data_IF_720262556349
#
_entry.id   IF_720262556349
#
_cell.length_a   1.000
_cell.length_b   1.000
_cell.length_c   1.000
_cell.angle_alpha   90.00
_cell.angle_beta   90.00
_cell.angle_gamma   90.00
#
_symmetry.space_group_name_H-M   'P 1'
#
loop_
_entity.id
_entity.type
_entity.pdbx_description
1 polymer ?
#
# COMPACT_ATOMS: atom_id res chain seq x y z
N UNK A 1 21.55 -30.44 -14.72
CA UNK A 1 20.03 -30.20 -15.28
C UNK A 1 20.36 -28.89 -14.65
N UNK A 2 20.46 -27.63 -15.74
CA UNK A 2 20.08 -25.76 -15.62
C UNK A 2 18.55 -26.03 -15.26
N UNK A 3 18.28 -26.01 -13.41
CA UNK A 3 17.18 -25.69 -13.41
C UNK A 3 16.72 -24.38 -13.73
N UNK A 4 15.89 -24.49 -14.64
CA UNK A 4 15.22 -23.51 -15.74
C UNK A 4 14.99 -22.37 -14.42
N UNK A 5 15.27 -20.83 -14.23
CA UNK A 5 14.79 -19.83 -12.73
C UNK A 5 13.10 -20.10 -12.77
N UNK A 6 12.48 -20.38 -11.54
CA UNK A 6 11.27 -20.13 -11.74
C UNK A 6 10.30 -18.36 -11.87
N UNK A 7 9.18 -18.89 -12.96
CA UNK A 7 8.70 -17.66 -13.70
C UNK A 7 7.71 -17.37 -12.33
N UNK A 8 7.21 -16.30 -11.75
CA UNK A 8 5.94 -16.22 -11.20
C UNK A 8 5.49 -15.24 -11.27
N UNK A 9 3.97 -15.58 -11.23
CA UNK A 9 2.93 -14.32 -11.46
C UNK A 9 2.42 -13.43 -10.05
N UNK A 10 2.64 -12.54 -9.80
CA UNK A 10 2.28 -11.93 -8.77
C UNK A 10 0.74 -10.88 -9.31
N UNK A 11 -0.16 -11.79 -8.59
CA UNK A 11 -1.17 -11.02 -8.81
C UNK A 11 -1.49 -10.06 -7.57
N UNK A 12 -1.31 -8.46 -8.13
CA UNK A 12 -1.48 -7.40 -6.90
C UNK A 12 -2.11 -6.15 -7.65
N UNK A 13 -1.87 -5.16 -7.47
CA UNK A 13 -2.64 -3.77 -7.85
C UNK A 13 -1.61 -2.48 -7.97
N UNK A 14 -0.26 -3.13 -8.47
CA UNK A 14 1.12 -2.42 -9.05
C UNK A 14 0.72 -0.91 -9.44
N UNK A 15 0.17 -1.03 -10.34
CA UNK A 15 -0.62 -0.03 -11.48
C UNK A 15 -1.93 0.77 -10.89
N UNK A 16 -1.96 0.70 -9.23
CA UNK A 16 -3.01 1.28 -8.50
C UNK A 16 -1.92 3.42 -8.52
N UNK A 17 -3.19 4.21 -8.92
CA UNK A 17 -2.88 5.77 -8.96
C UNK A 17 -2.35 6.02 -7.34
N UNK A 18 -2.30 4.97 -6.22
CA UNK A 18 -1.63 5.06 -4.84
C UNK A 18 -0.25 4.37 -5.51
N UNK A 19 0.96 5.05 -5.72
CA UNK A 19 2.63 4.51 -5.74
C UNK A 19 2.36 3.58 -4.55
N UNK A 20 2.23 3.32 -3.36
CA UNK A 20 2.24 2.54 -1.92
C UNK A 20 1.88 1.43 -2.98
N UNK A 21 1.38 1.20 -3.42
CA UNK A 21 0.89 -0.20 -3.61
C UNK A 21 1.89 -0.81 -4.68
N UNK A 22 2.51 0.24 -5.95
CA UNK A 22 3.45 -0.28 -7.04
C UNK A 22 4.69 -0.35 -6.00
N UNK A 23 4.99 0.39 -5.18
CA UNK A 23 6.28 0.31 -4.21
C UNK A 23 6.42 -0.79 -3.44
N UNK A 24 5.26 -1.57 -2.96
CA UNK A 24 5.69 -2.92 -1.97
C UNK A 24 5.70 -3.63 -3.21
N UNK A 25 4.87 -3.93 -4.40
CA UNK A 25 4.97 -4.75 -6.01
C UNK A 25 6.04 -4.80 -6.10
N UNK A 26 6.80 -3.71 -6.70
CA UNK A 26 8.47 -3.72 -6.99
C UNK A 26 9.11 -4.08 -6.28
N UNK A 27 8.87 -4.33 -4.89
CA UNK A 27 9.64 -4.60 -4.08
C UNK A 27 9.55 -5.94 -3.92
N UNK A 28 8.47 -6.62 -4.03
CA UNK A 28 8.44 -8.09 -3.90
C UNK A 28 9.08 -8.52 -5.50
N UNK A 29 8.79 -8.19 -5.95
CA UNK A 29 9.29 -8.40 -7.34
C UNK A 29 10.83 -8.83 -7.13
N UNK A 30 11.91 -7.57 -6.54
CA UNK A 30 12.82 -7.97 -6.52
C UNK A 30 13.78 -8.62 -5.72
N UNK A 31 12.74 -8.89 -4.92
CA UNK A 31 13.23 -9.89 -3.79
C UNK A 31 13.14 -11.09 -4.32
N UNK A 32 11.98 -11.35 -4.93
CA UNK A 32 12.15 -12.68 -5.76
C UNK A 32 13.00 -12.84 -7.07
N UNK A 33 13.26 -11.69 -7.76
CA UNK A 33 14.48 -12.08 -8.61
C UNK A 33 16.13 -11.85 -7.86
N UNK A 34 16.44 -11.42 -6.44
CA UNK A 34 17.47 -11.48 -5.27
C UNK A 34 17.59 -13.35 -5.15
N UNK A 35 16.43 -13.47 -5.39
CA UNK A 35 16.20 -15.12 -4.57
C UNK A 35 16.24 -15.97 -5.98
N UNK A 36 16.93 -15.67 -7.21
CA UNK A 36 16.79 -16.51 -8.32
C UNK A 36 15.76 -16.70 -9.24
N UNK A 37 14.35 -16.21 -8.85
CA UNK A 37 13.87 -16.16 -10.28
C UNK A 37 13.51 -15.09 -11.59
N UNK A 38 13.58 -15.80 -12.41
CA UNK A 38 13.45 -15.33 -13.70
C UNK A 38 13.42 -13.59 -13.49
N UNK A 39 13.89 -13.21 -13.93
CA UNK A 39 13.21 -11.36 -14.10
C UNK A 39 12.31 -11.42 -15.03
N UNK A 40 12.64 -11.97 -16.35
CA UNK A 40 11.74 -11.63 -17.68
C UNK A 40 10.54 -12.10 -17.19
N UNK A 41 10.51 -13.59 -16.22
CA UNK A 41 9.80 -14.27 -16.69
C UNK A 41 8.86 -14.50 -14.56
N UNK A 42 9.14 -13.08 -13.81
CA UNK A 42 8.69 -13.08 -12.09
C UNK A 42 8.43 -11.61 -12.60
N UNK A 43 7.17 -11.35 -12.84
CA UNK A 43 6.82 -9.67 -12.73
C UNK A 43 5.22 -9.53 -12.11
N UNK A 44 4.64 -8.80 -11.98
CA UNK A 44 3.15 -8.13 -11.24
C UNK A 44 2.40 -8.17 -12.51
N UNK A 45 1.17 -9.29 -12.55
CA UNK A 45 -0.19 -9.02 -13.16
C UNK A 45 -1.16 -8.29 -12.27
N UNK A 46 -1.40 -7.14 -12.71
CA UNK A 46 -2.20 -6.06 -12.30
C UNK A 46 -4.05 -7.01 -12.42
N UNK A 47 -4.53 -7.07 -10.73
CA UNK A 47 -5.83 -7.12 -10.83
C UNK A 47 -6.73 -6.30 -11.17
N UNK A 48 -6.80 -5.11 -12.05
CA UNK A 48 -7.44 -4.51 -12.31
C UNK A 48 -7.17 -4.11 -14.25
N UNK A 49 -6.52 -4.67 -14.37
CA UNK A 49 -6.17 -5.01 -15.79
C UNK A 49 -5.41 -3.65 -16.38
N UNK A 50 -4.72 -3.43 -15.39
CA UNK A 50 -4.04 -2.35 -15.42
C UNK A 50 -2.35 -2.42 -16.49
N UNK A 51 -1.98 -1.42 -17.25
CA UNK A 51 -0.48 -1.49 -17.69
C UNK A 51 0.56 -0.41 -17.44
N UNK A 52 0.25 0.51 -16.86
CA UNK A 52 1.18 1.41 -17.00
C UNK A 52 0.39 2.59 -15.57
N UNK A 53 1.71 3.14 -14.62
CA UNK A 53 1.11 4.02 -13.69
C UNK A 53 0.66 5.71 -14.53
N UNK A 54 -0.12 6.38 -13.99
CA UNK A 54 -0.90 7.12 -14.40
C UNK A 54 -2.13 7.38 -13.26
N UNK A 55 -2.36 9.72 -13.45
CA UNK A 55 -3.34 10.07 -12.35
C UNK A 55 -4.90 8.91 -11.87
N UNK A 56 -4.91 7.56 -12.42
CA UNK A 56 -6.50 7.68 -13.11
C UNK A 56 -7.35 8.46 -14.24
N UNK A 57 -8.37 7.32 -14.38
CA UNK A 57 -9.66 8.45 -15.28
C UNK A 57 -10.17 9.41 -14.36
N UNK A 58 -10.16 10.37 -14.75
CA UNK A 58 -11.07 11.88 -14.29
C UNK A 58 -12.64 11.03 -14.06
N UNK A 59 -13.05 10.46 -15.22
CA UNK A 59 -14.19 10.07 -14.96
C UNK A 59 -14.34 8.97 -13.86
N UNK A 60 -13.84 8.46 -13.08
CA UNK A 60 -14.02 7.07 -11.96
C UNK A 60 -14.44 8.02 -10.44
N UNK A 61 -13.28 9.58 -10.41
CA UNK A 61 -14.29 9.75 -9.41
C UNK A 61 -15.56 10.56 -9.48
N UNK A 62 -15.52 11.02 -10.38
CA UNK A 62 -17.43 11.43 -10.40
C UNK A 62 -18.49 9.84 -10.62
N UNK A 63 -17.73 8.95 -11.16
CA UNK A 63 -18.75 7.36 -10.70
C UNK A 63 -18.60 6.85 -9.85
N UNK A 64 -17.69 6.91 -8.81
CA UNK A 64 -17.37 6.02 -7.42
C UNK A 64 -18.46 7.95 -6.41
N UNK A 65 -18.63 8.83 -7.00
CA UNK A 65 -19.63 9.69 -6.08
C UNK A 65 -20.85 9.32 -6.48
N UNK A 66 -21.46 9.09 -7.36
CA UNK A 66 -22.40 8.97 -7.77
C UNK A 66 -22.65 7.76 -7.26
N UNK A 67 -21.92 6.57 -7.13
CA UNK A 67 -21.87 5.36 -6.84
C UNK A 67 -22.44 5.01 -4.89
N UNK A 68 -21.55 5.86 -4.61
CA UNK A 68 -21.76 5.87 -3.10
C UNK A 68 -23.08 7.01 -2.17
N UNK A 69 -23.58 7.65 -3.45
CA UNK A 69 -24.77 8.12 -3.15
C UNK A 69 -26.00 7.47 -3.25
N UNK A 70 -26.15 6.38 -3.79
CA UNK A 70 -27.09 4.94 -3.60
C UNK A 70 -26.43 4.29 -2.59
N UNK A 71 -27.94 3.62 -1.77
CA UNK A 71 -28.43 2.88 -0.81
C UNK A 71 -27.17 1.67 -1.30
N UNK A 72 -26.65 0.78 -0.32
CA UNK A 72 -26.08 -0.44 -0.40
C UNK A 72 -26.22 -1.38 -1.61
N UNK A 73 -27.49 -1.71 -0.97
CA UNK A 73 -27.99 -2.62 -1.68
C UNK A 73 -28.23 -2.64 -3.31
N UNK A 74 -29.05 -1.28 -3.64
CA UNK A 74 -28.66 -0.84 -4.62
C UNK A 74 -27.75 -0.82 -5.54
N UNK A 75 -26.96 -0.34 -4.76
CA UNK A 75 -25.32 -0.18 -5.25
C UNK A 75 -24.80 -1.68 -5.73
N UNK A 76 -25.05 -2.58 -4.77
CA UNK A 76 -24.56 -3.89 -5.25
C UNK A 76 -25.32 -4.63 -6.37
N UNK A 77 -26.42 -4.61 -6.43
CA UNK A 77 -27.37 -4.29 -7.51
C UNK A 77 -26.87 -4.31 -9.09
N UNK A 78 -26.99 -2.75 -9.07
CA UNK A 78 -26.56 -1.91 -10.34
C UNK A 78 -24.98 -2.21 -10.61
N UNK A 79 -24.09 -2.36 -9.76
CA UNK A 79 -23.16 -3.19 -10.48
C UNK A 79 -22.54 -4.57 -10.52
N UNK A 80 -23.86 -5.28 -10.47
CA UNK A 80 -23.56 -6.99 -11.09
C UNK A 80 -22.92 -7.30 -12.32
N UNK A 81 -24.00 -6.32 -13.17
CA UNK A 81 -23.70 -6.81 -14.44
C UNK A 81 -22.62 -5.86 -15.33
N UNK A 82 -22.35 -4.11 -14.88
CA UNK A 82 -20.60 -3.49 -15.33
C UNK A 82 -19.54 -4.71 -14.56
N UNK A 83 -20.04 -5.24 -13.68
CA UNK A 83 -18.86 -6.01 -13.00
C UNK A 83 -18.46 -7.41 -13.72
N UNK A 84 -19.64 -8.56 -14.44
CA UNK A 84 -19.69 -8.96 -14.63
C UNK A 84 -18.72 -9.10 -16.20
N UNK A 85 -19.64 -7.88 -17.12
CA UNK A 85 -19.01 -7.53 -18.12
C UNK A 85 -17.68 -7.36 -17.93
N UNK A 86 -17.05 -6.60 -17.15
CA UNK A 86 -15.56 -6.30 -17.01
C UNK A 86 -14.66 -7.16 -16.68
N UNK A 87 -14.78 -8.36 -15.89
CA UNK A 87 -14.61 -9.44 -15.49
C UNK A 87 -14.15 -10.45 -16.86
N UNK A 88 -15.39 -10.57 -17.67
CA UNK A 88 -15.24 -11.38 -18.94
C UNK A 88 -14.36 -10.71 -20.30
N UNK A 89 -14.62 -9.50 -20.34
CA UNK A 89 -13.68 -8.70 -21.01
C UNK A 89 -12.81 -8.48 -21.01
N UNK A 90 -12.07 -8.15 -20.01
CA UNK A 90 -11.08 -7.43 -19.67
C UNK A 90 -9.96 -8.31 -18.73
N UNK A 91 -10.40 -8.43 -17.56
CA UNK A 91 -10.01 -9.19 -16.25
C UNK A 91 -9.53 -10.68 -16.98
N UNK A 92 -10.29 -11.60 -17.20
CA UNK A 92 -10.31 -12.73 -17.72
C UNK A 92 -9.22 -13.02 -18.42
N UNK A 93 -9.52 -12.59 -20.08
CA UNK A 93 -8.33 -12.52 -20.89
C UNK A 93 -7.04 -12.11 -20.88
N UNK A 94 -7.21 -10.81 -19.51
CA UNK A 94 -5.97 -10.46 -18.92
C UNK A 94 -5.07 -11.46 -18.49
N UNK A 95 -5.46 -12.17 -17.32
CA UNK A 95 -5.04 -12.95 -16.16
C UNK A 95 -4.30 -14.75 -17.34
N UNK A 96 -5.52 -14.66 -18.06
CA UNK A 96 -5.18 -16.03 -18.90
C UNK A 96 -4.07 -15.52 -19.74
N UNK A 97 -3.50 -14.87 -20.39
CA UNK A 97 -2.39 -14.52 -20.91
C UNK A 97 -1.21 -14.56 -20.39
N UNK A 98 -1.27 -14.03 -19.05
CA UNK A 98 -0.21 -13.81 -18.20
C UNK A 98 -0.11 -15.04 -17.19
N UNK A 99 -1.07 -15.76 -17.42
CA UNK A 99 -0.75 -17.23 -16.62
C UNK A 99 -0.07 -18.00 -17.82
N UNK A 100 -0.03 -18.46 -18.78
CA UNK A 100 0.66 -19.00 -19.95
C UNK A 100 2.26 -18.86 -19.64
N UNK A 101 2.99 -19.68 -19.21
CA UNK A 101 4.16 -20.16 -19.03
C UNK A 101 4.82 -19.78 -17.41
N UNK A 102 3.08 -19.73 -16.95
CA UNK A 102 3.60 -19.67 -15.16
C UNK A 102 4.26 -20.57 -14.57
N UNK A 103 5.52 -20.81 -13.35
CA UNK A 103 5.48 -21.91 -13.22
C UNK A 103 4.63 -21.90 -11.64
N UNK A 104 4.48 -21.08 -10.84
CA UNK A 104 3.63 -20.70 -9.74
C UNK A 104 2.92 -19.08 -9.69
N UNK A 105 1.46 -18.82 -8.82
CA UNK A 105 0.74 -17.50 -8.51
C UNK A 105 1.42 -17.51 -7.14
N UNK A 106 1.75 -15.55 -7.32
CA UNK A 106 1.49 -15.03 -5.95
C UNK A 106 0.21 -14.53 -6.32
N UNK A 107 -0.70 -14.23 -5.10
CA UNK A 107 -1.96 -13.44 -4.50
C UNK A 107 -1.25 -12.37 -3.31
N UNK A 108 -0.96 -11.49 -3.86
CA UNK A 108 0.11 -10.19 -2.56
C UNK A 108 -0.04 -8.79 -3.12
N UNK A 109 0.89 -8.58 -1.42
CA UNK A 109 0.86 -7.05 -1.67
C UNK A 109 -0.09 -5.57 -1.43
N UNK A 110 -0.52 -5.60 -0.32
CA UNK A 110 -1.44 -4.66 0.08
C UNK A 110 -2.78 -5.61 0.40
N UNK A 111 -3.68 -4.53 0.50
CA UNK A 111 -5.23 -4.68 1.02
C UNK A 111 -5.77 -5.70 0.40
N UNK A 112 -5.59 -6.85 -0.45
CA UNK A 112 -6.44 -6.91 -1.33
C UNK A 112 -7.54 -8.36 -0.88
N UNK A 113 -7.32 -8.65 -0.04
CA UNK A 113 -9.09 -9.37 1.09
C UNK A 113 -9.94 -8.65 1.27
N UNK A 114 -10.01 -7.75 0.47
CA UNK A 114 -11.22 -6.61 1.04
C UNK A 114 -12.64 -6.91 0.12
N UNK A 115 -13.92 -7.30 1.15
CA UNK A 115 -15.17 -7.14 0.16
C UNK A 115 -15.78 -5.84 -0.42
N UNK A 116 -15.00 -4.65 -0.99
CA UNK A 116 -16.27 -3.56 -1.42
C UNK A 116 -16.87 -3.83 -2.74
N UNK A 117 -17.91 -3.75 -2.40
CA UNK A 117 -19.39 -4.26 -3.84
C UNK A 117 -18.97 -5.42 -4.87
N UNK A 118 -18.06 -6.48 -3.74
CA UNK A 118 -17.65 -8.04 -4.42
C UNK A 118 -16.64 -7.86 -5.93
N UNK A 119 -15.79 -6.43 -5.86
CA UNK A 119 -14.84 -5.94 -6.26
C UNK A 119 -13.66 -6.86 -6.65
N UNK A 120 -13.16 -6.79 -5.20
CA UNK A 120 -11.59 -7.96 -4.77
C UNK A 120 -12.22 -9.09 -4.93
N UNK A 121 -13.07 -9.52 -4.48
CA UNK A 121 -13.54 -11.12 -3.97
C UNK A 121 -13.86 -11.85 -5.44
N UNK A 122 -14.39 -11.00 -6.77
CA UNK A 122 -14.30 -11.72 -8.08
C UNK A 122 -13.12 -11.28 -8.95
N UNK A 123 -12.14 -10.71 -8.72
CA UNK A 123 -11.07 -10.41 -9.21
C UNK A 123 -10.16 -11.55 -8.34
N UNK A 124 -10.48 -11.56 -7.15
CA UNK A 124 -9.55 -13.46 -6.57
C UNK A 124 -9.76 -13.95 -7.06
N UNK A 125 -11.24 -14.74 -6.78
CA UNK A 125 -11.95 -15.75 -7.50
C UNK A 125 -11.76 -16.74 -8.75
N UNK A 126 -11.45 -15.14 -10.03
CA UNK A 126 -11.29 -15.34 -11.06
C UNK A 126 -9.65 -15.54 -11.51
N UNK A 127 -8.39 -15.11 -10.50
CA UNK A 127 -7.27 -15.48 -10.92
C UNK A 127 -7.20 -16.55 -9.87
N UNK A 128 -7.47 -17.32 -8.82
CA UNK A 128 -7.66 -18.31 -8.09
C UNK A 128 -8.06 -19.44 -9.22
N UNK A 129 -9.49 -19.48 -9.67
CA UNK A 129 -9.91 -20.32 -10.86
C UNK A 129 -9.00 -20.59 -11.59
N UNK A 130 -8.26 -19.71 -12.20
CA UNK A 130 -7.45 -19.35 -13.41
C UNK A 130 -6.04 -20.60 -12.97
N UNK A 131 -5.76 -19.97 -12.04
CA UNK A 131 -4.33 -20.54 -11.41
C UNK A 131 -4.97 -22.20 -11.23
N UNK A 132 -6.02 -22.64 -10.71
CA UNK A 132 -6.35 -23.77 -10.50
C UNK A 132 -6.51 -24.99 -12.08
N UNK A 133 -6.96 -24.39 -12.70
CA UNK A 133 -7.58 -25.35 -13.94
C UNK A 133 -6.26 -25.17 -14.58
N UNK A 134 -4.87 -24.57 -14.38
CA UNK A 134 -3.21 -24.77 -14.86
C UNK A 134 -2.62 -25.46 -13.98
N UNK A 135 -3.24 -25.97 -12.83
CA UNK A 135 -2.48 -27.18 -12.13
C UNK A 135 -1.59 -25.90 -11.38
N UNK A 136 -1.41 -24.29 -10.93
CA UNK A 136 -0.52 -24.24 -10.42
C UNK A 136 -0.40 -23.69 -9.04
N UNK A 137 0.79 -23.71 -8.56
CA UNK A 137 0.91 -23.64 -7.33
C UNK A 137 0.51 -21.70 -7.10
N UNK A 138 0.06 -21.83 -5.63
CA UNK A 138 -0.40 -20.52 -5.47
C UNK A 138 0.03 -20.34 -3.92
N UNK A 139 0.53 -19.29 -3.95
CA UNK A 139 0.53 -18.88 -2.41
C UNK A 139 0.09 -17.21 -2.05
N UNK A 140 -0.28 -17.00 -0.85
CA UNK A 140 -0.63 -15.93 -0.53
C UNK A 140 -0.12 -15.06 0.68
N UNK A 141 0.31 -13.94 0.06
CA UNK A 141 1.49 -13.00 0.72
C UNK A 141 1.57 -11.73 1.46
N UNK A 142 1.31 -11.52 2.52
CA UNK A 142 1.70 -10.01 2.82
C UNK A 142 0.28 -9.25 3.02
N UNK A 143 -1.20 -10.17 2.91
CA UNK A 143 -1.80 -9.66 2.35
C UNK A 143 -2.66 -8.67 3.61
N UNK A 144 -3.71 -7.59 3.57
CA UNK A 144 -4.40 -7.20 4.81
C UNK A 144 -5.63 -7.75 4.44
N UNK A 145 -6.22 -8.19 5.29
CA UNK A 145 -7.90 -9.31 5.18
C UNK A 145 -8.64 -8.00 6.29
N UNK A 146 -10.06 -7.13 5.46
CA UNK A 146 -11.14 -6.52 6.01
C UNK A 146 -11.78 -7.24 6.82
N UNK A 147 -12.74 -6.55 7.86
CA UNK A 147 -13.53 -6.82 8.51
C UNK A 147 -14.75 -7.26 7.70
N UNK A 148 -15.13 -6.27 6.91
CA UNK A 148 -16.75 -6.14 6.37
C UNK A 148 -16.73 -7.27 5.07
N UNK A 149 -17.36 -8.19 5.28
CA UNK A 149 -16.97 -9.11 4.07
C UNK A 149 -18.49 -10.04 3.65
N UNK A 150 -19.09 -9.74 2.52
CA UNK A 150 -20.71 -10.20 2.50
C UNK A 150 -20.54 -11.50 2.61
N UNK A 151 -21.53 -12.34 2.73
CA UNK A 151 -22.10 -13.88 2.94
C UNK A 151 -21.61 -14.48 1.02
N UNK A 152 -21.85 -13.84 0.16
CA UNK A 152 -21.52 -13.87 -1.56
C UNK A 152 -19.88 -13.64 -1.55
N UNK A 153 -19.62 -12.84 -1.57
CA UNK A 153 -17.80 -12.36 -1.42
C UNK A 153 -16.94 -13.51 -0.90
N UNK A 154 -17.70 -13.95 0.73
CA UNK A 154 -16.73 -15.30 1.88
C UNK A 154 -16.88 -16.53 0.63
N UNK A 155 -18.70 -16.96 0.32
CA UNK A 155 -18.79 -17.85 -0.52
C UNK A 155 -17.82 -18.08 -1.88
N UNK A 156 -17.67 -17.03 -2.84
CA UNK A 156 -17.43 -16.98 -3.75
C UNK A 156 -16.01 -17.07 -3.25
N UNK A 157 -14.80 -16.08 -2.81
CA UNK A 157 -13.20 -16.71 -2.39
C UNK A 157 -12.86 -17.98 -1.92
N UNK A 158 -13.90 -18.12 -0.91
CA UNK A 158 -13.84 -19.80 -0.50
C UNK A 158 -13.55 -20.55 -1.55
N UNK A 159 -14.83 -20.62 -2.11
CA UNK A 159 -15.04 -21.85 -3.33
C UNK A 159 -13.61 -21.75 -4.01
N UNK A 160 -13.19 -20.96 -4.61
CA UNK A 160 -11.93 -20.82 -5.32
C UNK A 160 -10.72 -21.14 -4.88
N UNK A 161 -10.11 -20.61 -3.29
CA UNK A 161 -9.39 -20.88 -2.38
C UNK A 161 -9.43 -22.80 -2.27
N UNK A 162 -10.53 -23.17 -1.68
CA UNK A 162 -10.38 -24.64 -2.00
C UNK A 162 -10.43 -25.30 -3.23
N UNK A 163 -10.52 -24.43 -4.53
CA UNK A 163 -10.15 -25.57 -5.59
C UNK A 163 -8.71 -24.84 -6.10
N UNK A 164 -7.89 -24.55 -5.55
CA UNK A 164 -6.78 -23.91 -5.71
C UNK A 164 -5.37 -24.80 -5.37
N UNK A 165 -4.12 -24.84 -5.43
CA UNK A 165 -3.21 -25.38 -5.14
C UNK A 165 -2.51 -24.37 -3.64
N UNK A 166 -2.97 -24.42 -2.79
CA UNK A 166 -1.99 -23.20 -1.32
C UNK A 166 -1.04 -23.93 -0.87
N UNK A 167 -0.18 -23.09 -1.19
CA UNK A 167 0.85 -23.75 -0.59
C UNK A 167 1.99 -23.02 0.59
N UNK A 168 1.41 -21.80 0.60
CA UNK A 168 1.51 -20.55 1.79
C UNK A 168 0.58 -19.46 1.59
N UNK A 169 0.92 -19.03 2.90
CA UNK A 169 -0.35 -18.12 3.92
C UNK A 169 0.52 -17.16 4.12
N UNK A 170 0.81 -15.68 4.18
CA UNK A 170 1.14 -15.08 5.02
C UNK A 170 0.05 -13.47 4.98
N UNK A 171 0.00 -12.92 6.09
CA UNK A 171 -1.05 -11.52 6.33
C UNK A 171 0.17 -11.02 7.03
N UNK A 172 -0.26 -9.52 6.94
CA UNK A 172 0.56 -8.40 7.46
C UNK A 172 0.38 -7.61 8.55
N UNK A 173 -0.79 -8.37 9.34
CA UNK A 173 -1.01 -8.06 10.58
C UNK A 173 -1.92 -9.29 11.74
N UNK A 174 -2.07 -8.61 12.61
CA UNK A 174 -2.78 -9.87 13.58
C UNK A 174 -4.16 -9.54 13.44
N UNK A 175 -4.71 -8.73 12.97
CA UNK A 175 -5.99 -8.04 12.99
C UNK A 175 -6.58 -9.52 11.60
N UNK A 176 -5.47 -9.24 10.65
CA UNK A 176 -5.74 -9.90 9.29
C UNK A 176 -5.74 -11.59 9.63
N UNK A 177 -4.87 -11.84 9.91
CA UNK A 177 -4.57 -13.17 10.63
C UNK A 177 -5.62 -13.86 11.25
N UNK A 178 -6.19 -12.75 12.45
CA UNK A 178 -7.56 -13.67 13.11
C UNK A 178 -8.75 -13.70 11.79
N UNK A 179 -9.18 -12.45 10.78
CA UNK A 179 -10.12 -12.69 9.94
C UNK A 179 -9.89 -14.00 9.00
N UNK A 180 -8.62 -13.90 8.35
CA UNK A 180 -8.18 -14.90 7.28
C UNK A 180 -8.66 -16.27 8.05
N UNK A 181 -7.97 -16.43 9.42
CA UNK A 181 -8.11 -17.77 10.10
C UNK A 181 -9.88 -17.82 10.19
N UNK A 182 -10.19 -17.49 10.84
CA UNK A 182 -12.20 -17.36 11.09
C UNK A 182 -12.68 -17.86 9.79
N UNK A 183 -12.28 -16.81 8.45
CA UNK A 183 -13.03 -16.85 6.96
C UNK A 183 -12.67 -17.42 6.17
N UNK A 184 -11.35 -18.05 6.18
CA UNK A 184 -10.62 -18.99 4.79
C UNK A 184 -9.59 -19.92 5.24
N UNK A 185 -9.37 -19.94 6.38
CA UNK A 185 -8.05 -20.94 6.58
C UNK A 185 -8.34 -22.60 6.35
N UNK A 186 -9.89 -22.56 6.33
CA UNK A 186 -10.35 -24.09 6.30
C UNK A 186 -10.50 -24.57 4.98
N UNK A 187 -10.74 -23.07 3.87
CA UNK A 187 -11.00 -23.15 2.61
C UNK A 187 -10.07 -23.21 1.70
N UNK A 188 -8.42 -22.52 2.22
CA UNK A 188 -7.40 -22.34 1.98
C UNK A 188 -6.19 -24.00 2.48
N UNK A 189 -6.91 -24.74 3.35
CA UNK A 189 -6.40 -25.77 4.12
C UNK A 189 -5.19 -25.69 4.61
N UNK A 190 -4.72 -23.88 5.64
CA UNK A 190 -3.91 -24.05 6.27
C UNK A 190 -4.26 -22.45 6.77
N UNK A 191 -3.26 -22.58 8.01
CA UNK A 191 -3.85 -20.95 8.75
C UNK A 191 -2.75 -19.91 8.30
N UNK A 192 -2.97 -18.75 8.83
CA UNK A 192 -1.80 -17.56 7.78
C UNK A 192 -0.82 -17.46 9.00
N UNK A 193 0.35 -17.21 8.55
CA UNK A 193 1.63 -16.63 9.50
C UNK A 193 1.32 -15.13 9.10
N UNK A 194 2.27 -14.56 9.72
CA UNK A 194 2.74 -13.00 9.69
C UNK A 194 3.65 -12.90 8.80
N UNK A 195 3.52 -11.91 7.94
CA UNK A 195 5.02 -11.37 7.02
C UNK A 195 5.02 -9.75 7.47
N UNK A 196 5.93 -9.48 7.19
CA UNK A 196 5.96 -7.64 7.32
C UNK A 196 5.59 -7.31 6.20
N UNK A 197 5.37 -5.72 5.78
CA UNK A 197 4.92 -5.29 4.30
C UNK A 197 6.53 -5.40 3.35
N UNK A 198 6.19 -6.23 2.26
CA UNK A 198 7.55 -5.82 1.36
C UNK A 198 7.91 -4.63 1.13
N UNK A 199 7.17 -3.37 1.25
CA UNK A 199 7.19 -2.61 0.82
C UNK A 199 9.07 -1.64 1.73
N UNK A 200 9.02 -2.70 2.65
CA UNK A 200 9.79 -2.38 4.02
C UNK A 200 11.40 -2.75 3.07
N UNK A 201 11.27 -3.59 1.92
CA UNK A 201 12.53 -3.96 1.42
C UNK A 201 13.01 -3.04 0.15
N UNK A 202 12.37 -1.80 0.19
CA UNK A 202 12.43 -0.88 -0.94
C UNK A 202 14.15 0.12 -1.07
N UNK A 203 14.36 -0.12 0.44
CA UNK A 203 16.24 1.18 0.43
C UNK A 203 16.97 -0.29 -0.11
N UNK A 204 16.99 -1.80 -0.14
CA UNK A 204 17.50 -2.48 -0.54
C UNK A 204 17.78 -2.61 -2.33
N UNK A 205 16.69 -1.68 -2.69
CA UNK A 205 16.25 -1.46 -4.78
C UNK A 205 16.58 -0.34 -5.35
N UNK A 206 16.42 0.61 -4.17
CA UNK A 206 15.82 1.81 -4.63
C UNK A 206 17.41 2.46 -3.73
N UNK A 207 18.25 3.30 -4.38
CA UNK A 207 19.53 4.34 -4.09
C UNK A 207 18.65 4.90 -2.86
N UNK A 208 19.14 5.57 -2.05
CA UNK A 208 18.72 6.78 -1.12
C UNK A 208 19.48 8.25 -1.80
N UNK A 209 18.62 9.13 -1.99
CA UNK A 209 18.95 10.65 -2.10
C UNK A 209 19.92 10.95 -0.72
N UNK A 210 20.83 11.82 -1.06
CA UNK A 210 21.78 12.74 -0.11
C UNK A 210 20.96 13.29 0.55
N UNK A 211 20.78 13.68 2.14
CA UNK A 211 20.16 14.91 2.80
C UNK A 211 20.87 16.11 3.11
N UNK A 212 20.12 16.98 2.41
CA UNK A 212 20.55 18.58 2.49
C UNK A 212 20.71 19.11 3.69
N UNK A 213 19.85 18.61 4.51
CA UNK A 213 19.44 18.91 6.09
C UNK A 213 18.18 19.94 5.80
N UNK A 214 17.45 19.78 6.98
CA UNK A 214 16.31 20.71 7.14
C UNK A 214 15.38 20.76 6.22
N UNK A 215 14.91 19.64 5.43
CA UNK A 215 13.87 19.53 4.73
C UNK A 215 12.80 18.38 5.13
N UNK A 216 11.60 18.88 5.82
CA UNK A 216 10.25 18.50 5.62
C UNK A 216 9.94 17.51 4.80
N UNK A 217 9.35 16.71 4.55
CA UNK A 217 8.24 15.62 3.83
C UNK A 217 6.96 15.83 4.24
N UNK A 218 5.74 16.51 3.67
CA UNK A 218 4.43 16.72 4.28
C UNK A 218 3.65 15.84 3.15
N UNK A 219 3.25 14.45 3.73
CA UNK A 219 2.19 13.58 2.96
C UNK A 219 1.10 14.06 2.68
N UNK A 220 0.49 15.00 2.25
CA UNK A 220 -1.00 15.38 1.85
C UNK A 220 -2.25 14.36 1.55
N UNK A 221 -3.10 14.19 2.29
CA UNK A 221 -4.26 13.49 2.06
C UNK A 221 -5.33 13.89 2.44
N UNK A 222 -6.40 13.59 1.31
CA UNK A 222 -7.72 13.89 1.44
C UNK A 222 -8.73 13.61 3.04
N UNK A 223 -9.44 14.76 3.35
CA UNK A 223 -10.35 13.92 4.05
C UNK A 223 -11.28 13.07 3.82
N UNK A 224 -11.85 13.09 2.29
CA UNK A 224 -12.27 11.89 1.73
C UNK A 224 -11.76 10.49 2.07
N UNK A 225 -10.36 10.34 1.87
CA UNK A 225 -9.63 8.87 1.89
C UNK A 225 -9.58 8.89 3.58
N UNK A 226 -9.43 9.99 4.19
CA UNK A 226 -9.57 9.60 5.80
C UNK A 226 -11.21 9.00 6.08
N UNK A 227 -12.14 9.45 5.83
CA UNK A 227 -13.16 9.56 6.26
C UNK A 227 -13.87 8.21 5.49
N UNK A 228 -12.97 7.85 4.48
CA UNK A 228 -13.41 5.90 3.82
C UNK A 228 -12.91 5.43 4.91
N UNK A 229 -11.95 4.80 5.55
CA UNK A 229 -11.20 4.21 6.20
C UNK A 229 -11.14 4.78 8.30
N UNK A 230 -12.37 5.43 7.89
CA UNK A 230 -12.22 5.96 9.37
C UNK A 230 -13.26 6.72 9.96
N UNK A 231 -13.73 6.99 11.15
CA UNK A 231 -14.79 7.35 12.27
C UNK A 231 -14.56 9.06 12.08
N UNK A 232 -13.47 9.50 11.32
CA UNK A 232 -13.01 11.09 11.75
C UNK A 232 -14.44 11.91 10.82
N UNK A 233 -14.58 12.86 11.83
CA UNK A 233 -15.34 13.91 11.70
C UNK A 233 -14.80 15.18 10.97
N UNK A 234 -13.57 15.15 10.71
CA UNK A 234 -13.00 16.68 10.40
C UNK A 234 -13.33 16.78 8.86
N UNK A 235 -14.07 18.07 8.28
CA UNK A 235 -14.20 18.09 7.22
C UNK A 235 -13.11 18.90 6.50
N UNK A 236 -12.81 19.07 5.30
CA UNK A 236 -11.38 19.32 4.11
C UNK A 236 -11.07 20.51 5.18
N UNK A 237 -11.94 21.71 5.34
CA UNK A 237 -11.39 23.28 5.71
C UNK A 237 -10.64 22.76 6.96
N UNK A 238 -11.11 22.25 7.62
CA UNK A 238 -10.15 21.99 9.08
C UNK A 238 -9.12 21.23 9.40
N UNK A 239 -8.74 20.51 7.88
CA UNK A 239 -7.47 19.82 7.97
C UNK A 239 -6.64 20.25 7.12
N UNK A 240 -7.33 21.30 6.13
CA UNK A 240 -6.51 22.16 5.74
C UNK A 240 -6.05 22.81 6.17
N UNK A 241 -6.75 23.80 7.05
CA UNK A 241 -5.87 24.77 8.09
C UNK A 241 -5.06 24.16 9.39
N UNK A 242 -5.01 22.82 9.65
CA UNK A 242 -4.11 22.14 10.51
C UNK A 242 -3.01 22.10 9.41
N UNK A 243 -2.91 21.87 8.15
CA UNK A 243 -1.81 21.89 7.34
C UNK A 243 -0.88 23.20 7.18
N UNK A 244 -1.55 24.11 7.16
CA UNK A 244 -1.33 25.45 7.12
C UNK A 244 -0.84 25.91 8.53
N UNK A 245 -0.86 25.50 9.88
CA UNK A 245 -0.50 25.82 10.65
C UNK A 245 0.78 25.04 10.86
N UNK A 246 0.59 23.62 10.61
CA UNK A 246 2.15 23.14 10.55
C UNK A 246 3.73 23.48 9.43
N UNK A 247 3.07 24.34 8.12
CA UNK A 247 3.79 24.70 7.04
C UNK A 247 4.29 26.33 7.92
N UNK A 248 3.24 26.62 8.92
CA UNK A 248 4.08 28.37 9.19
C UNK A 248 5.07 27.80 10.61
N UNK A 249 4.59 26.97 11.06
CA UNK A 249 5.37 26.51 12.45
C UNK A 249 6.81 26.12 11.77
N UNK A 250 6.80 25.39 10.89
CA UNK A 250 7.60 24.72 10.21
C UNK A 250 8.73 25.73 9.25
N UNK A 251 7.97 26.68 8.80
CA UNK A 251 8.88 27.64 8.01
C UNK A 251 9.36 28.59 8.98
N UNK A 252 8.26 28.28 10.30
CA UNK A 252 9.06 29.37 11.53
C UNK A 252 10.59 29.12 11.66
N UNK A 253 10.59 27.89 12.12
CA UNK A 253 12.22 26.86 12.52
C UNK A 253 12.99 27.29 11.32
N UNK A 254 13.04 27.60 9.98
CA UNK A 254 13.74 27.54 8.80
C UNK A 254 14.03 26.63 8.20
N UNK A 255 13.05 25.53 8.44
CA UNK A 255 12.81 24.25 7.69
C UNK A 255 12.33 24.30 6.27
N UNK A 256 12.95 23.68 5.50
CA UNK A 256 12.01 23.60 3.97
C UNK A 256 10.88 22.66 4.34
N UNK A 257 9.91 22.60 3.51
CA UNK A 257 8.75 21.86 3.35
C UNK A 257 8.37 20.99 2.10
N UNK A 258 8.40 19.99 1.55
CA UNK A 258 8.15 19.31 0.32
C UNK A 258 6.61 18.74 0.78
N UNK A 259 5.94 19.65 0.39
CA UNK A 259 4.16 19.04 0.32
C UNK A 259 3.88 17.96 -1.29
N UNK A 260 4.26 16.71 -0.54
CA UNK A 260 3.23 15.79 -2.24
C UNK A 260 2.57 14.55 -1.53
N UNK A 261 2.03 13.98 -2.51
CA UNK A 261 1.20 12.58 -2.10
C UNK A 261 1.18 11.54 -2.72
N UNK A 262 1.36 10.53 -1.99
CA UNK A 262 1.25 8.87 -2.64
C UNK A 262 0.24 8.68 -4.21
N UNK A 263 0.12 9.80 -4.88
CA UNK A 263 -0.70 9.81 -6.27
C UNK A 263 -1.82 9.59 -6.35
N UNK A 264 -3.18 9.36 -5.26
CA UNK A 264 -4.24 9.21 -5.18
C UNK A 264 -5.11 10.44 -5.87
N UNK A 265 -6.13 10.09 -6.67
CA UNK A 265 -6.88 10.79 -7.58
C UNK A 265 -7.29 12.18 -6.38
N UNK A 266 -7.70 11.60 -5.07
CA UNK A 266 -8.59 12.32 -4.48
C UNK A 266 -7.13 12.96 -3.75
N UNK A 267 -6.40 12.83 -3.33
CA UNK A 267 -5.17 13.36 -2.52
C UNK A 267 -4.87 14.63 -3.48
N UNK A 268 -4.69 14.33 -4.84
CA UNK A 268 -3.62 15.56 -5.72
C UNK A 268 -4.88 16.03 -5.93
N UNK A 269 -6.09 15.78 -5.71
CA UNK A 269 -7.19 16.96 -5.71
C UNK A 269 -7.28 17.86 -4.61
N UNK A 270 -6.92 17.30 -3.47
CA UNK A 270 -6.61 18.22 -1.95
C UNK A 270 -5.93 18.94 -1.96
N UNK A 271 -4.69 18.32 -2.45
CA UNK A 271 -3.06 19.26 -2.55
C UNK A 271 -3.33 20.30 -3.68
N UNK A 272 -3.83 20.31 -4.88
CA UNK A 272 -4.05 20.94 -5.23
C UNK A 272 -5.02 22.21 -4.91
N UNK A 273 -6.35 21.99 -4.37
CA UNK A 273 -7.01 23.00 -4.21
C UNK A 273 -6.51 23.94 -2.75
N UNK A 274 -5.20 23.32 -2.08
CA UNK A 274 -4.41 24.08 -1.05
C UNK A 274 -3.57 24.10 -1.03
N UNK A 275 -2.81 24.26 -2.26
CA UNK A 275 -1.45 24.19 -2.25
C UNK A 275 -0.46 25.56 -2.74
N UNK A 276 -1.86 26.40 -2.87
CA UNK A 276 -1.77 28.25 -2.79
C UNK A 276 -1.63 28.47 -1.95
N UNK A 277 -2.36 28.03 -1.06
CA UNK A 277 -2.35 28.31 0.93
C UNK A 277 -0.94 27.93 1.24
N UNK A 278 -0.85 27.17 1.26
CA UNK A 278 0.30 26.52 1.68
C UNK A 278 1.67 26.95 1.18
N UNK A 279 1.71 27.49 0.23
CA UNK A 279 2.78 28.45 -0.52
C UNK A 279 3.04 29.40 0.26
N UNK A 280 1.66 30.30 0.26
CA UNK A 280 1.57 31.73 1.16
C UNK A 280 1.94 31.71 2.67
N UNK A 281 1.22 30.20 3.34
CA UNK A 281 2.27 29.97 5.09
C UNK A 281 3.40 29.85 5.14
N UNK A 282 3.97 29.49 4.47
CA UNK A 282 5.34 29.27 4.15
C UNK A 282 6.46 29.33 3.75
N UNK A 283 5.84 30.83 2.50
CA UNK A 283 6.67 31.51 1.65
C UNK A 283 7.96 30.63 0.98
N UNK A 284 9.17 31.11 1.11
CA UNK A 284 10.02 30.58 0.31
C UNK A 284 10.67 29.35 0.66
N UNK A 285 10.12 29.11 1.95
CA UNK A 285 10.60 27.63 2.52
C UNK A 285 9.66 26.56 2.39
N UNK A 286 8.25 26.87 1.24
CA UNK A 286 7.68 25.55 0.97
C UNK A 286 7.92 25.15 -0.90
N UNK A 287 7.75 24.02 -1.26
CA UNK A 287 7.78 23.51 -2.76
C UNK A 287 6.83 22.12 -2.32
N UNK A 288 6.60 22.24 -3.67
CA UNK A 288 5.63 20.95 -4.42
C UNK A 288 6.27 20.49 -5.25
N UNK A 289 6.06 18.73 -4.69
CA UNK A 289 6.98 17.29 -5.93
C UNK A 289 5.94 16.47 -6.15
N UNK A 290 5.65 16.21 -7.20
CA UNK A 290 4.83 15.27 -7.64
C UNK A 290 5.42 13.53 -7.80
N UNK A 291 5.63 12.38 -7.11
CA UNK A 291 5.94 11.48 -8.13
C UNK A 291 5.08 10.75 -8.73
N UNK A 292 5.83 10.54 -9.59
CA UNK A 292 4.75 9.78 -10.85
C UNK A 292 5.02 8.02 -10.93
N UNK A 293 5.76 7.79 -10.64
CA UNK A 293 5.96 5.94 -10.12
C UNK A 293 6.84 5.88 -8.63
N UNK A 294 6.64 4.65 -8.39
CA UNK A 294 7.47 3.97 -6.99
C UNK A 294 8.76 4.11 -6.64
N UNK A 295 9.58 4.31 -7.59
CA UNK A 295 11.05 4.88 -7.49
C UNK A 295 11.02 6.19 -7.32
N UNK A 296 10.34 7.07 -7.81
CA UNK A 296 10.01 8.68 -8.00
C UNK A 296 9.39 8.86 -6.44
N UNK A 297 8.61 8.07 -5.61
CA UNK A 297 8.00 8.28 -4.56
C UNK A 297 9.56 8.23 -3.47
N UNK A 298 9.66 6.86 -3.69
CA UNK A 298 11.08 6.16 -2.60
C UNK A 298 12.02 7.14 -2.97
N UNK A 299 12.54 7.23 -3.33
CA UNK A 299 13.50 8.79 -4.04
C UNK A 299 13.39 9.63 -3.29
N UNK A 300 12.39 10.60 -3.30
CA UNK A 300 11.35 11.75 -2.79
C UNK A 300 11.16 11.20 -1.11
N UNK A 301 11.02 10.49 -1.12
CA UNK A 301 11.12 10.34 0.71
C UNK A 301 12.17 9.82 1.30
N UNK A 302 13.26 9.38 0.77
CA UNK A 302 14.90 9.31 0.92
C UNK A 302 15.22 10.51 1.39
N UNK A 303 15.14 11.60 0.44
CA UNK A 303 15.72 12.63 0.46
C UNK A 303 15.24 13.91 1.99
N UNK A 304 14.38 13.35 3.18
CA UNK A 304 13.92 13.87 3.71
C UNK A 304 14.61 13.57 4.64
N UNK A 305 14.76 15.24 5.89
CA UNK A 305 15.45 14.74 7.33
C UNK A 305 14.09 14.29 8.09
N UNK A 306 12.73 14.58 7.53
CA UNK A 306 11.78 13.87 8.59
C UNK A 306 10.26 13.69 7.53
N UNK A 307 9.72 12.98 7.70
CA UNK A 307 8.69 12.74 7.04
C UNK A 307 7.35 13.13 8.09
N UNK A 308 6.34 13.95 7.65
CA UNK A 308 4.80 13.82 8.05
C UNK A 308 3.85 13.42 6.95
N UNK A 309 2.94 12.30 7.23
CA UNK A 309 2.05 11.61 6.50
C UNK A 309 1.06 10.87 6.97
N UNK A 310 0.05 10.53 6.73
CA UNK A 310 -1.14 9.77 7.01
C UNK A 310 -0.98 8.14 6.05
N UNK A 311 -0.30 8.44 4.92
CA UNK A 311 -0.29 7.17 4.10
C UNK A 311 0.54 6.45 4.51
N UNK A 312 0.49 4.81 4.64
CA UNK A 312 1.31 3.80 5.56
C UNK A 312 2.73 3.57 4.72
N UNK A 313 2.09 3.71 3.35
CA UNK A 313 3.27 3.02 2.76
C UNK A 313 4.44 3.90 2.38
N UNK A 314 3.91 5.89 2.75
CA UNK A 314 5.02 6.35 2.99
C UNK A 314 6.17 6.28 4.04
N UNK A 315 4.73 5.84 5.31
CA UNK A 315 5.61 5.66 6.48
C UNK A 315 6.69 4.48 6.63
N UNK A 316 6.08 3.60 5.68
CA UNK A 316 7.09 2.34 5.34
C UNK A 316 8.39 2.31 4.69
N UNK A 317 8.15 3.17 3.61
CA UNK A 317 9.62 3.54 2.77
C UNK A 317 10.52 4.52 3.76
N UNK A 318 9.60 5.73 4.68
CA UNK A 318 10.43 6.12 5.19
C UNK A 318 11.48 5.42 6.33
N UNK A 319 10.45 4.50 7.10
CA UNK A 319 11.39 3.40 8.11
C UNK A 319 12.57 3.01 7.22
N UNK A 320 12.16 2.06 5.95
CA UNK A 320 13.20 1.67 5.25
C UNK A 320 14.80 2.29 4.69
N UNK A 321 14.13 3.89 4.52
CA UNK A 321 15.07 4.32 4.11
C UNK A 321 16.08 5.55 5.73
N UNK A 322 15.19 5.04 6.73
CA UNK A 322 16.13 5.49 8.31
C UNK A 322 15.76 6.82 8.07
N UNK A 323 14.42 7.16 7.69
CA UNK A 323 13.79 8.47 7.80
C UNK A 323 12.70 8.82 8.89
N UNK A 324 13.17 9.24 9.96
CA UNK A 324 12.22 9.51 11.00
C UNK A 324 10.71 10.05 10.91
N UNK A 325 9.90 9.56 11.13
CA UNK A 325 8.25 9.92 10.59
C UNK A 325 7.72 10.21 11.90
N UNK A 326 6.84 10.66 11.98
CA UNK A 326 5.69 11.18 12.26
C UNK A 326 4.41 10.87 11.84
N UNK A 327 3.41 9.68 12.23
CA UNK A 327 2.62 9.32 11.86
C UNK A 327 1.03 10.20 12.01
N UNK A 328 0.21 10.66 11.07
CA UNK A 328 -1.22 10.88 11.43
C UNK A 328 -2.44 10.14 11.48
N UNK A 329 -2.51 9.92 12.64
CA UNK A 329 -3.19 8.64 13.16
C UNK A 329 -4.17 8.85 12.52
N UNK A 330 -4.93 7.36 11.74
CA UNK A 330 -6.23 7.81 10.73
C UNK A 330 -7.02 6.18 10.50
N UNK A 331 -6.00 5.29 9.98
CA UNK A 331 -6.69 4.13 9.72
C UNK A 331 -5.82 2.88 11.21
N UNK A 332 -6.61 1.98 11.64
CA UNK A 332 -5.70 1.12 12.68
C UNK A 332 -4.43 0.53 12.13
N UNK A 333 -4.37 0.30 10.33
CA UNK A 333 -3.30 -0.16 10.04
C UNK A 333 -2.03 0.53 9.97
N UNK A 334 -1.96 1.80 10.42
CA UNK A 334 -0.96 2.61 11.11
C UNK A 334 -0.80 2.64 11.89
N UNK A 335 -1.32 2.32 12.77
CA UNK A 335 -1.32 2.01 14.51
C UNK A 335 -0.14 0.93 14.50
N UNK A 336 -0.79 -0.45 13.89
CA UNK A 336 -0.64 -1.47 13.67
C UNK A 336 1.18 -1.54 12.96
N UNK A 337 1.36 -0.75 12.09
CA UNK A 337 2.24 -0.36 11.42
C UNK A 337 3.56 0.48 12.47
N UNK A 338 3.27 1.38 13.16
CA UNK A 338 3.84 1.99 13.53
C UNK A 338 3.96 1.17 15.24
N UNK A 339 2.88 0.50 15.40
CA UNK A 339 3.65 -0.23 16.98
C UNK A 339 4.88 -1.69 16.74
N UNK A 340 4.41 -2.23 15.62
CA UNK A 340 5.49 -3.56 15.07
C UNK A 340 7.25 -2.31 14.68
N UNK A 341 7.39 -1.51 14.42
CA UNK A 341 8.39 -1.15 14.40
C UNK A 341 9.09 0.04 15.79
N UNK A 342 8.36 0.09 16.71
CA UNK A 342 8.71 0.91 18.04
C UNK A 342 8.63 2.62 18.15
N UNK A 343 7.64 2.95 16.76
CA UNK A 343 7.18 4.45 16.79
C UNK A 343 5.84 4.35 17.03
N UNK A 344 5.58 3.94 18.09
CA UNK A 344 3.54 4.18 18.88
C UNK A 344 3.33 5.90 19.27
N UNK A 345 4.90 6.51 20.10
CA UNK A 345 4.68 7.45 20.49
C UNK A 345 4.48 8.96 18.99
N UNK A 346 5.00 8.28 18.35
CA UNK A 346 5.63 9.06 17.29
C UNK A 346 4.06 9.30 16.49
N UNK A 347 2.62 9.65 16.46
CA UNK A 347 1.61 9.77 15.84
C UNK A 347 0.69 10.44 17.01
N UNK A 348 -0.06 11.37 16.21
CA UNK A 348 -1.35 11.98 16.66
C UNK A 348 -2.47 12.06 15.29
N UNK A 349 -3.90 12.30 15.84
CA UNK A 349 -4.56 12.70 14.85
C UNK A 349 -4.17 14.35 14.84
N UNK A 350 -4.43 14.61 13.46
CA UNK A 350 -4.56 15.47 12.72
C UNK A 350 -5.71 16.34 13.11
N UNK A 351 -5.55 17.05 14.06
CA UNK A 351 -6.48 17.63 14.51
C UNK A 351 -6.37 18.90 15.30
N UNK A 352 -6.82 20.26 15.54
CA UNK A 352 -6.91 21.18 16.11
C UNK A 352 -6.18 21.14 17.62
N UNK A 353 -4.83 21.98 17.47
CA UNK A 353 -4.10 21.42 19.18
C UNK A 353 -3.21 20.64 19.02
N UNK A 354 -3.43 19.48 17.73
CA UNK A 354 -1.97 18.51 17.62
C UNK A 354 -0.92 19.36 16.33
N UNK A 355 -0.80 20.36 16.18
CA UNK A 355 -0.03 20.81 14.94
C UNK A 355 1.56 20.67 15.98
N UNK A 356 1.77 21.38 17.17
CA UNK A 356 2.93 21.44 18.08
C UNK A 356 3.56 20.27 18.36
N UNK A 357 3.01 19.19 17.99
CA UNK A 357 3.51 17.66 18.18
C UNK A 357 4.41 17.64 17.17
N UNK A 358 4.31 18.10 15.87
CA UNK A 358 4.66 17.42 14.80
C UNK A 358 5.72 18.64 14.49
N UNK A 359 5.49 19.67 14.86
CA UNK A 359 6.45 21.00 14.68
C UNK A 359 7.29 21.11 15.69
N UNK A 360 7.62 20.74 16.88
CA UNK A 360 8.49 19.81 17.80
C UNK A 360 9.00 18.70 17.64
N UNK A 361 8.55 17.87 16.55
CA UNK A 361 8.66 16.27 16.39
C UNK A 361 10.07 16.55 15.15
N UNK A 362 9.60 17.41 14.09
CA UNK A 362 10.32 18.14 13.07
C UNK A 362 11.62 19.10 13.64
N UNK A 363 11.62 19.89 14.45
CA UNK A 363 12.59 20.83 15.07
C UNK A 363 13.97 19.70 15.57
N UNK A 364 13.60 18.83 16.44
CA UNK A 364 14.40 17.53 16.90
C UNK A 364 15.12 16.98 15.87
N UNK A 365 14.39 16.52 14.54
CA UNK A 365 14.70 15.72 13.48
C UNK A 365 16.25 16.87 12.98
N UNK A 366 17.27 16.39 13.68
CA UNK A 366 18.58 17.03 12.84
C UNK A 366 19.76 16.39 13.72
N UNK A 367 19.61 15.14 13.98
CA UNK A 367 20.29 14.11 14.97
C UNK A 367 20.59 12.75 14.03
N UNK A 368 21.52 12.75 13.81
CA UNK A 368 21.96 11.23 12.94
C UNK A 368 21.49 10.25 13.82
N UNK A 369 20.98 9.13 13.04
CA UNK A 369 20.39 7.80 13.43
C UNK A 369 21.38 7.34 14.20
N UNK A 370 21.17 6.69 15.70
CA UNK A 370 21.96 5.65 16.57
C UNK A 370 21.99 5.02 15.88
N UNK A 371 23.39 3.87 16.43
CA UNK A 371 23.80 2.62 15.89
C UNK A 371 22.74 1.81 16.36
N UNK A 372 21.97 2.14 17.10
CA UNK A 372 21.28 0.94 17.42
C UNK A 372 19.98 0.95 16.99
N UNK A 373 19.32 2.17 16.32
CA UNK A 373 18.14 2.53 15.80
C UNK A 373 18.19 1.75 14.33
N UNK A 374 19.44 2.01 13.76
CA UNK A 374 19.97 1.31 12.14
C UNK A 374 19.93 0.04 12.61
N UNK A 375 20.49 -0.73 13.51
CA UNK A 375 20.56 -2.14 13.42
C UNK A 375 19.45 -2.54 13.83
N UNK A 376 17.99 -1.84 14.45
CA UNK A 376 16.93 -2.21 14.64
C UNK A 376 15.77 -2.37 13.46
N UNK A 377 16.36 -1.15 12.57
CA UNK A 377 16.26 -0.91 11.01
C UNK A 377 16.34 -1.86 10.07
N UNK A 378 17.80 -2.68 9.88
CA UNK A 378 18.18 -3.63 9.56
C UNK A 378 17.49 -4.91 10.12
N UNK A 379 17.57 -5.39 10.92
CA UNK A 379 16.39 -6.39 11.58
C UNK A 379 15.22 -6.66 11.09
N UNK A 380 14.29 -5.48 10.88
CA UNK A 380 12.97 -5.08 10.52
C UNK A 380 13.43 -5.46 8.97
N UNK A 381 13.78 -4.85 8.19
CA UNK A 381 14.49 -5.20 6.88
C UNK A 381 15.00 -6.97 7.01
N UNK A 382 15.44 -7.10 7.55
CA UNK A 382 15.65 -8.99 7.24
C UNK A 382 14.11 -9.61 7.77
N UNK A 383 13.45 -9.42 8.68
CA UNK A 383 12.56 -9.99 8.52
C UNK A 383 11.31 -9.55 7.79
N UNK A 384 11.57 -8.92 6.99
CA UNK A 384 10.67 -8.54 5.51
C UNK A 384 11.25 -9.14 4.13
N UNK A 385 12.35 -9.99 4.29
CA UNK A 385 12.78 -10.45 3.75
C UNK A 385 12.75 -11.94 3.36
N UNK A 386 12.89 -12.60 4.76
CA UNK A 386 12.74 -13.92 5.08
C UNK A 386 11.53 -14.38 4.86
N UNK A 387 10.21 -13.94 5.11
CA UNK A 387 9.15 -14.72 4.54
C UNK A 387 8.91 -14.99 2.70
N UNK A 388 9.63 -14.15 2.49
CA UNK A 388 9.81 -14.26 0.74
C UNK A 388 10.86 -15.65 0.44
N UNK A 389 11.85 -15.52 1.13
CA UNK A 389 12.62 -17.25 0.71
C UNK A 389 11.41 -18.19 1.12
N UNK A 390 10.74 -18.14 2.09
CA UNK A 390 9.62 -19.29 2.67
C UNK A 390 9.00 -19.55 1.86
N UNK A 391 8.07 -18.70 1.36
CA UNK A 391 7.06 -18.12 0.04
C UNK A 391 7.75 -18.94 -1.37
N UNK A 392 9.10 -19.01 -1.59
CA UNK A 392 9.42 -19.49 -2.68
C UNK A 392 10.19 -21.06 -2.21
N UNK A 393 10.14 -21.44 -1.42
CA UNK A 393 10.55 -22.86 -0.74
C UNK A 393 9.20 -23.77 -0.99
N UNK A 394 8.24 -22.69 -1.01
CA UNK A 394 6.78 -23.40 -0.45
C UNK A 394 6.01 -23.58 -1.77
N UNK A 395 6.40 -22.80 -2.92
CA UNK A 395 6.03 -22.73 -4.28
C UNK A 395 6.42 -23.83 -4.75
N UNK A 396 7.98 -24.10 -4.35
CA UNK A 396 8.43 -25.53 -5.10
C UNK A 396 8.44 -26.72 -4.94
N UNK A 397 7.46 -27.13 -3.57
CA UNK A 397 6.76 -28.56 -3.37
C UNK A 397 5.50 -28.08 -3.90
#
# INVERSE_FOLDING_TARGET
MTHDAMRIRLFNVKYSPNLGDGLLSESLENALWELGCSPSGTYSVDLAARSSYGPGGASRGALLRFLTGLPPAVRRTALRLPMAALMHRRWRPHYERHLDSADAVVLGGGNLFSDIDLNFPSKLAQALSLAAARKLPVAIYGVGVSGDWSETGIRMVGKALSGASIRHVTVRDEPSRERFNTLFAQKAGMQAELARDPGLLVSRYVSPVERTGGTVGLGVTSAIAVRYHSSYDAGDDALAEWYLAICRGIAGSGQKIVAFTNGSPEDESFLNAIDGRLAAAAGESYSRRRPTTPTELARLISSFDCLVAHRMHALIAAYSFGVPSFALRWDPKVDAFMASVGASEQMAVAEAGTEDQVIEFARRQNMPETAEAADARERVIAEAFQPVSLLLEALKR
#
